data_IF_738296463662
#
_entry.id   IF_738296463662
#
_cell.length_a   1.000
_cell.length_b   1.000
_cell.length_c   1.000
_cell.angle_alpha   90.00
_cell.angle_beta   90.00
_cell.angle_gamma   90.00
#
_symmetry.space_group_name_H-M   'P 1'
#
loop_
_entity.id
_entity.type
_entity.pdbx_description
1 polymer ?
#
# COMPACT_ATOMS: atom_id res chain seq x y z
N UNK A 1 4.67 -27.56 8.29
CA UNK A 1 4.70 -26.37 7.49
C UNK A 1 6.38 -26.08 6.56
N UNK A 2 6.34 -25.04 5.64
CA UNK A 2 7.77 -25.48 5.01
C UNK A 2 7.95 -23.71 4.69
N UNK A 3 9.09 -23.80 4.00
CA UNK A 3 9.30 -22.47 3.57
C UNK A 3 9.64 -22.58 1.83
N UNK A 4 8.97 -21.70 1.11
CA UNK A 4 8.68 -21.73 -0.43
C UNK A 4 9.83 -20.63 -0.86
N UNK A 5 10.68 -21.41 -1.35
CA UNK A 5 11.56 -20.87 -2.82
C UNK A 5 11.19 -20.84 -3.74
N UNK A 6 11.01 -19.84 -4.70
CA UNK A 6 11.03 -19.07 -5.59
C UNK A 6 11.71 -19.22 -7.06
N UNK A 7 11.47 -19.67 -7.62
CA UNK A 7 13.27 -19.50 -8.94
C UNK A 7 13.04 -20.41 -9.89
N UNK A 8 13.51 -19.44 -10.93
CA UNK A 8 13.50 -20.25 -12.53
C UNK A 8 15.08 -21.29 -12.27
N UNK A 9 14.33 -22.50 -12.20
CA UNK A 9 15.54 -23.30 -11.76
C UNK A 9 16.51 -23.94 -13.05
N UNK A 10 15.93 -23.45 -14.53
CA UNK A 10 16.49 -24.07 -15.82
C UNK A 10 17.53 -22.25 -16.15
N UNK A 11 17.75 -22.00 -14.98
CA UNK A 11 18.67 -20.35 -15.31
C UNK A 11 19.37 -20.88 -13.72
N UNK A 12 19.38 -21.06 -12.34
CA UNK A 12 19.62 -20.78 -11.07
C UNK A 12 20.04 -22.17 -10.43
N UNK A 13 19.81 -23.68 -10.74
CA UNK A 13 19.48 -24.71 -10.26
C UNK A 13 20.67 -24.64 -8.68
N UNK A 14 22.02 -24.56 -9.26
CA UNK A 14 23.33 -24.55 -8.42
C UNK A 14 22.79 -23.36 -7.14
N UNK A 15 22.65 -22.44 -7.08
CA UNK A 15 21.76 -21.36 -6.40
C UNK A 15 20.96 -21.96 -5.53
N UNK A 16 19.55 -22.09 -6.24
CA UNK A 16 18.41 -22.93 -5.21
C UNK A 16 18.79 -24.08 -4.72
N UNK A 17 19.77 -25.06 -5.04
CA UNK A 17 20.06 -25.95 -4.25
C UNK A 17 21.27 -25.56 -2.99
N UNK A 18 22.29 -24.76 -3.09
CA UNK A 18 22.65 -24.13 -2.26
C UNK A 18 21.38 -23.56 -1.13
N UNK A 19 20.74 -23.13 -1.34
CA UNK A 19 19.92 -22.11 -0.38
C UNK A 19 18.58 -23.05 -0.19
N UNK A 20 17.76 -23.78 -0.87
CA UNK A 20 17.38 -25.37 -0.22
C UNK A 20 18.19 -25.87 1.06
N UNK A 21 19.28 -26.23 0.40
CA UNK A 21 20.20 -27.14 1.68
C UNK A 21 20.50 -26.02 3.18
N UNK A 22 20.73 -24.85 2.73
CA UNK A 22 21.07 -23.99 4.14
C UNK A 22 20.17 -23.74 4.47
N UNK A 23 18.77 -23.56 4.51
CA UNK A 23 17.68 -23.77 4.95
C UNK A 23 17.03 -25.20 5.60
N UNK A 24 17.06 -26.23 5.35
CA UNK A 24 17.05 -27.47 5.23
C UNK A 24 18.03 -27.96 6.78
N UNK A 25 19.29 -27.47 6.48
CA UNK A 25 20.40 -27.66 7.69
C UNK A 25 19.82 -26.55 8.96
N UNK A 26 19.03 -26.00 8.79
CA UNK A 26 18.59 -25.53 9.87
C UNK A 26 17.36 -25.52 10.60
N UNK A 27 16.71 -26.77 10.28
CA UNK A 27 15.27 -27.62 10.52
C UNK A 27 14.09 -27.62 9.58
N UNK A 28 14.28 -26.33 8.59
CA UNK A 28 13.11 -26.14 8.11
C UNK A 28 12.94 -26.85 6.98
N UNK A 29 11.51 -27.60 6.60
CA UNK A 29 11.37 -27.98 5.31
C UNK A 29 11.27 -26.89 4.18
N UNK A 30 11.20 -27.39 2.85
CA UNK A 30 11.35 -26.76 1.81
C UNK A 30 10.68 -27.31 1.08
N UNK A 31 9.93 -26.07 0.45
CA UNK A 31 8.55 -26.58 -1.02
C UNK A 31 9.52 -25.45 -2.09
N UNK A 32 10.10 -26.06 -3.08
CA UNK A 32 10.84 -25.56 -4.06
C UNK A 32 9.97 -25.64 -5.49
N UNK A 33 9.18 -24.13 -5.79
CA UNK A 33 8.75 -23.81 -6.82
C UNK A 33 9.57 -23.26 -7.85
N UNK A 34 9.12 -23.97 -9.22
CA UNK A 34 10.30 -23.86 -10.23
C UNK A 34 9.05 -22.97 -11.52
N UNK A 35 9.32 -21.39 -11.30
CA UNK A 35 8.37 -20.33 -12.66
C UNK A 35 9.60 -20.37 -14.03
N UNK A 36 10.26 -21.65 -14.20
CA UNK A 36 10.60 -21.60 -15.47
C UNK A 36 9.79 -21.63 -16.63
N UNK A 37 9.91 -20.58 -17.67
CA UNK A 37 8.98 -20.44 -18.48
C UNK A 37 9.59 -20.24 -19.98
N UNK A 38 10.76 -19.94 -20.05
CA UNK A 38 11.59 -19.94 -21.15
C UNK A 38 12.43 -21.48 -21.69
N UNK A 39 13.89 -21.10 -22.60
CA UNK A 39 14.09 -22.31 -23.20
C UNK A 39 15.05 -22.90 -22.06
N UNK A 40 15.47 -21.95 -20.69
CA UNK A 40 16.35 -22.21 -20.06
C UNK A 40 18.33 -21.91 -20.75
N UNK A 41 18.76 -22.03 -19.77
CA UNK A 41 20.36 -22.11 -19.85
C UNK A 41 20.95 -23.54 -19.84
N UNK A 42 19.80 -24.59 -18.90
CA UNK A 42 20.19 -25.41 -18.71
C UNK A 42 19.29 -26.28 -18.77
N UNK A 43 19.13 -27.83 -18.76
CA UNK A 43 18.36 -29.09 -18.27
C UNK A 43 18.52 -29.19 -16.62
N UNK A 44 18.01 -28.85 -15.97
CA UNK A 44 17.34 -28.99 -14.50
C UNK A 44 17.88 -30.90 -14.52
N UNK A 45 18.43 -30.81 -13.47
CA UNK A 45 18.66 -32.27 -12.59
C UNK A 45 17.45 -32.01 -11.14
N UNK A 46 17.72 -30.59 -10.07
CA UNK A 46 16.46 -30.65 -9.54
C UNK A 46 15.32 -30.72 -10.03
N UNK A 47 14.51 -31.51 -9.14
CA UNK A 47 12.90 -31.57 -9.04
C UNK A 47 12.87 -30.26 -8.52
N UNK A 48 11.84 -29.50 -8.99
CA UNK A 48 10.84 -29.12 -7.89
C UNK A 48 9.32 -29.33 -7.60
N UNK A 49 9.32 -29.31 -6.26
CA UNK A 49 7.93 -29.98 -6.17
C UNK A 49 6.55 -29.04 -6.46
N UNK A 50 6.75 -27.75 -6.74
CA UNK A 50 5.80 -27.21 -8.08
C UNK A 50 6.21 -27.11 -9.36
N UNK A 51 6.02 -28.11 -9.83
CA UNK A 51 6.64 -27.40 -11.12
C UNK A 51 5.92 -26.88 -11.89
N UNK A 52 6.65 -25.57 -13.17
CA UNK A 52 5.56 -25.13 -14.23
C UNK A 52 4.69 -25.35 -14.94
N UNK A 53 4.17 -26.15 -14.59
CA UNK A 53 3.06 -27.56 -15.47
C UNK A 53 2.05 -27.06 -14.88
N UNK A 54 2.40 -27.39 -13.22
CA UNK A 54 1.23 -27.16 -12.31
C UNK A 54 0.31 -25.55 -11.94
N UNK A 55 1.56 -25.13 -11.87
CA UNK A 55 1.41 -23.02 -12.07
C UNK A 55 1.28 -22.74 -12.88
N UNK A 56 0.88 -22.83 -14.63
CA UNK A 56 0.66 -22.62 -15.51
C UNK A 56 -0.81 -23.20 -15.71
N UNK A 57 -1.17 -24.50 -14.91
CA UNK A 57 -2.66 -24.95 -14.49
C UNK A 57 -3.43 -24.02 -13.82
N UNK A 58 -2.30 -23.78 -12.84
CA UNK A 58 -3.17 -22.70 -11.78
C UNK A 58 -3.39 -21.53 -11.85
N UNK A 59 -2.70 -21.25 -13.40
CA UNK A 59 -2.91 -19.76 -13.83
C UNK A 59 -4.16 -19.88 -14.86
N UNK A 60 -4.89 -21.41 -15.26
CA UNK A 60 -5.64 -21.18 -16.56
C UNK A 60 -4.95 -21.35 -17.63
N UNK A 61 -3.91 -22.08 -17.43
CA UNK A 61 -3.11 -22.27 -19.03
C UNK A 61 -2.52 -23.81 -18.87
N UNK A 62 -1.69 -24.24 -20.24
CA UNK A 62 -0.40 -25.28 -19.84
C UNK A 62 0.71 -24.25 -20.16
N UNK A 63 1.96 -25.10 -19.98
CA UNK A 63 3.34 -24.41 -19.95
C UNK A 63 3.27 -24.53 -21.76
N UNK A 64 2.87 -25.06 -22.37
CA UNK A 64 3.15 -25.48 -23.83
C UNK A 64 2.49 -23.73 -24.40
N UNK A 65 1.43 -23.59 -23.78
CA UNK A 65 0.86 -22.48 -24.47
C UNK A 65 1.81 -21.03 -23.64
N UNK A 66 2.21 -21.21 -22.64
CA UNK A 66 2.96 -20.28 -21.96
C UNK A 66 4.19 -19.74 -22.92
N UNK A 67 4.65 -21.34 -22.99
CA UNK A 67 5.71 -21.08 -23.48
C UNK A 67 5.49 -20.67 -25.52
N UNK A 68 4.79 -20.93 -25.92
CA UNK A 68 4.13 -20.47 -27.31
C UNK A 68 3.92 -18.97 -27.68
N UNK A 69 3.79 -18.03 -25.92
CA UNK A 69 3.44 -16.96 -26.17
C UNK A 69 4.47 -15.91 -25.81
N UNK A 70 5.81 -16.79 -25.42
CA UNK A 70 7.34 -15.56 -25.17
C UNK A 70 7.46 -14.84 -26.11
N UNK A 71 7.03 -15.06 -27.40
CA UNK A 71 7.39 -14.30 -28.38
C UNK A 71 6.98 -12.83 -29.26
N UNK A 72 5.28 -13.08 -28.85
CA UNK A 72 4.90 -12.19 -28.84
C UNK A 72 3.88 -11.38 -28.12
N UNK A 73 3.69 -11.79 -26.52
CA UNK A 73 2.48 -11.95 -25.86
C UNK A 73 3.64 -12.03 -24.29
N UNK A 74 4.65 -11.86 -24.10
CA UNK A 74 5.87 -12.27 -23.39
C UNK A 74 5.02 -11.91 -21.43
N UNK A 75 4.19 -10.40 -21.69
CA UNK A 75 3.46 -10.24 -20.72
C UNK A 75 2.55 -10.61 -19.72
N UNK A 76 1.27 -11.54 -20.83
CA UNK A 76 0.62 -12.36 -20.87
C UNK A 76 0.92 -13.50 -20.11
N UNK A 77 1.91 -13.88 -21.18
CA UNK A 77 2.38 -15.50 -20.28
C UNK A 77 3.06 -15.41 -18.79
N UNK A 78 4.02 -14.28 -18.58
CA UNK A 78 4.23 -13.66 -17.19
C UNK A 78 2.96 -13.72 -16.05
N UNK A 79 2.18 -12.80 -16.74
CA UNK A 79 0.99 -12.56 -15.56
C UNK A 79 0.42 -13.85 -15.83
N UNK A 80 0.58 -15.19 -16.34
CA UNK A 80 -0.62 -16.36 -16.29
C UNK A 80 0.05 -17.07 -15.38
N UNK A 81 1.62 -16.84 -15.33
CA UNK A 81 2.49 -17.82 -14.34
C UNK A 81 2.36 -17.37 -12.83
N UNK A 82 2.69 -15.92 -13.23
CA UNK A 82 2.36 -15.22 -11.56
C UNK A 82 1.19 -15.22 -10.33
N UNK A 83 0.05 -15.62 -11.36
CA UNK A 83 -1.58 -15.70 -11.05
C UNK A 83 -1.68 -17.32 -10.47
N UNK A 84 -1.23 -17.92 -10.89
CA UNK A 84 -1.23 -19.30 -11.21
C UNK A 84 -0.08 -19.34 -9.63
N UNK A 85 1.20 -19.60 -9.84
CA UNK A 85 1.94 -19.02 -8.43
C UNK A 85 1.37 -18.66 -7.07
N UNK A 86 0.54 -16.99 -7.24
CA UNK A 86 0.14 -16.69 -6.22
C UNK A 86 -1.36 -17.13 -5.68
N UNK A 87 -1.90 -17.98 -6.63
CA UNK A 87 -3.20 -18.59 -6.15
C UNK A 87 -2.25 -20.05 -5.00
N UNK A 88 -1.41 -20.80 -5.64
CA UNK A 88 -0.76 -21.63 -4.95
C UNK A 88 -0.30 -21.73 -3.47
N UNK A 89 0.66 -20.21 -3.56
CA UNK A 89 1.20 -19.89 -2.69
C UNK A 89 0.00 -19.62 -1.60
N UNK A 90 -1.42 -18.96 -1.71
CA UNK A 90 -2.24 -18.44 -0.84
C UNK A 90 -2.68 -19.73 -0.19
N UNK A 91 -2.72 -20.96 -1.26
CA UNK A 91 -3.53 -22.18 -0.71
C UNK A 91 -2.95 -22.87 0.14
N UNK A 92 -1.68 -23.04 -0.01
CA UNK A 92 -0.52 -23.23 1.00
C UNK A 92 -0.68 -22.79 2.01
N UNK A 93 -0.66 -21.35 2.27
CA UNK A 93 -0.85 -20.67 3.67
C UNK A 93 -2.10 -21.05 4.49
N UNK A 94 -3.53 -20.48 3.48
CA UNK A 94 -4.54 -21.32 4.09
C UNK A 94 -4.39 -22.89 4.83
N UNK A 95 -4.16 -23.53 4.35
CA UNK A 95 -4.13 -24.83 4.61
C UNK A 95 -2.75 -25.12 5.96
N UNK A 96 -2.30 -23.92 6.30
CA UNK A 96 -1.16 -23.81 7.29
C UNK A 96 0.16 -24.59 7.06
N UNK A 97 0.29 -24.85 5.63
CA UNK A 97 1.48 -25.49 5.31
C UNK A 97 2.62 -24.60 4.51
N UNK A 98 2.00 -23.44 4.50
CA UNK A 98 3.24 -22.04 4.42
C UNK A 98 3.91 -21.44 5.41
N UNK A 99 5.26 -20.38 6.23
CA UNK A 99 5.91 -20.54 7.10
C UNK A 99 6.32 -18.87 5.83
N UNK A 100 6.88 -18.90 5.00
CA UNK A 100 7.41 -17.90 4.43
C UNK A 100 8.29 -18.49 2.99
N UNK A 101 8.04 -17.13 2.51
CA UNK A 101 8.68 -17.28 0.88
C UNK A 101 10.05 -16.63 1.07
N UNK A 102 10.52 -17.34 -0.17
CA UNK A 102 12.06 -16.75 -0.23
C UNK A 102 12.00 -16.95 -2.02
N UNK A 103 12.11 -15.98 -2.74
CA UNK A 103 12.56 -15.79 -3.97
C UNK A 103 14.19 -15.24 -4.40
N UNK A 104 14.41 -16.09 -5.39
CA UNK A 104 15.88 -15.63 -6.34
C UNK A 104 15.39 -14.99 -7.59
N UNK A 105 15.54 -14.31 -8.27
CA UNK A 105 15.22 -13.53 -9.31
C UNK A 105 15.69 -12.56 -10.31
N UNK A 106 15.77 -12.87 -11.48
CA UNK A 106 16.27 -11.20 -12.44
C UNK A 106 15.16 -10.43 -12.79
N UNK A 107 14.81 -9.51 -13.49
CA UNK A 107 13.62 -8.92 -13.98
C UNK A 107 12.82 -9.78 -13.97
N UNK A 108 11.99 -10.72 -15.11
CA UNK A 108 11.35 -11.67 -15.15
C UNK A 108 10.90 -11.72 -13.88
N UNK A 109 11.83 -13.09 -13.36
CA UNK A 109 11.52 -13.65 -11.87
C UNK A 109 11.07 -12.77 -10.29
N UNK A 110 10.97 -11.47 -10.55
CA UNK A 110 11.24 -10.38 -9.76
C UNK A 110 9.53 -9.79 -9.68
N UNK A 111 9.29 -9.37 -11.05
CA UNK A 111 7.91 -9.05 -11.01
C UNK A 111 6.88 -10.52 -10.56
N UNK A 112 7.46 -11.52 -11.46
CA UNK A 112 6.62 -12.84 -10.91
C UNK A 112 6.68 -12.96 -9.43
N UNK A 113 7.34 -12.84 -8.57
CA UNK A 113 7.58 -13.07 -7.67
C UNK A 113 7.25 -12.28 -6.44
N UNK A 114 7.04 -11.22 -6.79
CA UNK A 114 6.51 -9.92 -5.69
C UNK A 114 5.30 -9.96 -6.33
N UNK A 115 4.33 -10.59 -7.25
CA UNK A 115 2.95 -11.01 -7.63
C UNK A 115 2.94 -12.09 -6.53
N UNK A 116 3.71 -12.94 -5.94
CA UNK A 116 3.45 -14.43 -5.05
C UNK A 116 3.13 -13.26 -3.96
N UNK A 117 4.42 -12.82 -3.52
CA UNK A 117 4.98 -12.35 -2.53
C UNK A 117 3.12 -11.05 -1.50
N UNK A 118 2.83 -10.66 -2.67
CA UNK A 118 1.45 -9.86 -2.03
C UNK A 118 0.60 -10.48 -2.07
N UNK A 119 0.11 -11.58 -2.67
CA UNK A 119 -0.78 -12.50 -2.26
C UNK A 119 -0.39 -13.11 -0.86
N UNK A 120 0.26 -12.62 -0.06
CA UNK A 120 -0.06 -13.23 1.21
C UNK A 120 -0.20 -12.21 2.42
N UNK A 121 -0.56 -12.49 3.40
CA UNK A 121 -0.82 -11.58 4.28
C UNK A 121 0.47 -10.87 5.10
N UNK A 122 0.51 -10.07 5.30
CA UNK A 122 1.39 -8.91 6.16
C UNK A 122 1.74 -9.69 7.76
N UNK A 123 3.08 -9.68 7.93
CA UNK A 123 3.97 -10.29 9.08
C UNK A 123 4.31 -12.01 8.23
N UNK A 124 3.70 -12.36 7.40
CA UNK A 124 4.27 -13.39 7.34
C UNK A 124 6.09 -13.22 6.85
N UNK A 125 6.89 -14.01 7.31
CA UNK A 125 7.71 -13.54 6.43
C UNK A 125 8.18 -13.97 4.79
N UNK A 126 8.74 -12.53 4.23
CA UNK A 126 8.95 -12.41 2.87
C UNK A 126 10.33 -11.82 2.35
N UNK A 127 10.99 -12.37 1.48
CA UNK A 127 12.29 -12.27 1.09
C UNK A 127 12.27 -11.92 -0.12
N UNK A 128 12.82 -11.49 -1.11
CA UNK A 128 13.77 -10.89 -1.93
C UNK A 128 14.98 -10.99 -2.53
N UNK A 129 15.35 -11.84 -2.94
CA UNK A 129 16.78 -11.43 -3.80
C UNK A 129 16.92 -11.33 -5.14
N UNK A 130 17.12 -9.96 -5.52
CA UNK A 130 16.41 -9.42 -6.54
C UNK A 130 17.94 -8.56 -7.10
N UNK A 131 18.05 -8.28 -8.29
CA UNK A 131 18.92 -7.55 -8.85
C UNK A 131 18.72 -6.66 -9.71
N UNK A 132 17.35 -6.78 -9.85
CA UNK A 132 16.59 -4.91 -10.04
C UNK A 132 16.35 -4.15 -9.42
N UNK A 133 15.80 -4.34 -7.96
CA UNK A 133 14.98 -3.93 -6.77
C UNK A 133 15.05 -2.50 -7.24
N UNK A 134 16.66 -1.92 -7.51
CA UNK A 134 17.18 -0.46 -7.46
C UNK A 134 16.81 0.17 -8.55
N UNK A 135 16.56 -0.29 -9.69
CA UNK A 135 16.51 0.15 -11.19
C UNK A 135 15.35 1.49 -11.28
N UNK A 136 15.86 2.36 -11.31
CA UNK A 136 15.61 3.89 -10.97
C UNK A 136 14.37 3.91 -12.15
N UNK A 137 14.37 3.37 -13.11
CA UNK A 137 13.26 3.49 -14.49
C UNK A 137 11.98 2.59 -13.74
N UNK A 138 11.85 1.68 -12.80
CA UNK A 138 11.18 1.03 -11.72
C UNK A 138 10.53 1.48 -10.75
N UNK A 139 11.21 1.74 -10.00
CA UNK A 139 11.03 2.90 -8.96
C UNK A 139 9.72 2.43 -8.53
N UNK A 140 8.76 3.52 -9.55
CA UNK A 140 7.36 3.48 -9.30
C UNK A 140 6.80 2.48 -9.54
N UNK A 141 6.96 1.31 -10.35
CA UNK A 141 6.70 0.04 -10.17
C UNK A 141 6.72 -0.88 -9.42
N UNK A 142 7.84 -0.63 -8.64
CA UNK A 142 8.14 -1.23 -7.46
C UNK A 142 7.64 -0.89 -6.03
N UNK A 143 6.73 0.37 -6.28
CA UNK A 143 6.36 1.12 -5.19
C UNK A 143 4.60 0.49 -5.22
N UNK A 144 4.18 0.08 -6.09
CA UNK A 144 2.90 -0.76 -6.34
C UNK A 144 3.16 -2.55 -5.40
N UNK A 145 4.24 -2.84 -5.16
CA UNK A 145 4.46 -4.11 -4.46
C UNK A 145 4.91 -3.62 -2.90
N UNK A 146 5.79 -2.88 -3.09
CA UNK A 146 6.46 -2.75 -1.85
C UNK A 146 5.75 -1.32 -0.41
N UNK A 147 4.56 -1.02 -1.48
CA UNK A 147 4.05 0.21 -0.65
C UNK A 147 2.85 -0.76 0.04
N UNK A 148 2.13 -2.02 -0.45
CA UNK A 148 1.29 -2.79 0.41
C UNK A 148 1.56 -3.76 1.32
N UNK A 149 2.63 -4.11 1.23
CA UNK A 149 3.16 -5.79 1.59
C UNK A 149 5.08 -5.37 2.57
N UNK A 150 5.25 -5.96 3.54
CA UNK A 150 6.15 -6.26 3.76
C UNK A 150 7.51 -7.00 3.62
N UNK A 151 7.90 -6.87 2.42
CA UNK A 151 8.63 -7.63 1.46
C UNK A 151 10.21 -7.07 1.90
N UNK A 152 10.97 -7.68 2.52
CA UNK A 152 12.49 -7.65 2.49
C UNK A 152 12.89 -8.11 1.58
N UNK A 153 13.86 -6.68 0.79
CA UNK A 153 15.04 -6.80 -0.36
C UNK A 153 16.20 -6.93 -0.12
N UNK A 154 16.75 -8.22 -0.39
CA UNK A 154 18.20 -8.65 -0.59
C UNK A 154 18.88 -8.00 -1.90
N UNK A 155 19.68 -6.60 -2.55
CA UNK A 155 19.95 -6.05 -3.89
C UNK A 155 21.31 -7.15 -3.82
N UNK A 156 20.99 -7.98 -5.60
CA UNK A 156 22.38 -8.61 -5.09
C UNK A 156 23.48 -7.65 -6.14
N UNK A 157 22.94 -7.11 -6.32
CA UNK A 157 24.38 -6.02 -7.38
C UNK A 157 24.86 -6.47 -8.22
N UNK A 158 25.04 -8.13 -8.39
CA UNK A 158 25.99 -8.68 -9.57
C UNK A 158 24.02 -9.47 -9.99
N UNK A 159 24.83 -9.88 -11.31
CA UNK A 159 23.81 -11.07 -11.65
C UNK A 159 23.66 -12.45 -10.67
N UNK A 160 22.57 -13.14 -10.81
CA UNK A 160 22.64 -14.27 -9.94
C UNK A 160 22.48 -15.96 -10.88
N UNK A 161 22.67 -15.42 -12.71
CA UNK A 161 23.31 -16.32 -13.39
C UNK A 161 24.37 -17.19 -13.40
N UNK A 162 24.64 -18.40 -12.82
CA UNK A 162 26.34 -18.98 -12.68
C UNK A 162 26.29 -18.60 -11.39
N UNK A 163 27.38 -19.41 -10.37
CA UNK A 163 27.29 -19.76 -9.24
C UNK A 163 28.78 -19.41 -9.38
N UNK A 164 29.11 -18.02 -8.49
CA UNK A 164 30.40 -17.40 -8.33
C UNK A 164 30.56 -17.33 -6.20
N UNK A 165 31.24 -16.38 -6.05
CA UNK A 165 31.80 -16.36 -4.46
C UNK A 165 30.71 -15.61 -3.99
N UNK A 166 29.96 -14.51 -4.75
CA UNK A 166 29.10 -13.44 -4.40
C UNK A 166 27.83 -13.79 -4.57
N UNK A 167 27.47 -14.79 -5.41
CA UNK A 167 25.90 -15.21 -5.17
C UNK A 167 26.11 -16.29 -4.30
N UNK A 168 27.14 -16.78 -4.31
CA UNK A 168 27.20 -18.12 -2.57
C UNK A 168 26.77 -17.69 -1.50
N UNK A 169 27.87 -16.51 -1.39
CA UNK A 169 27.24 -15.34 -0.18
C UNK A 169 26.19 -15.22 0.01
N UNK A 170 25.33 -14.71 -1.12
CA UNK A 170 24.24 -14.28 -1.30
C UNK A 170 22.47 -15.44 -1.26
N UNK A 171 23.30 -17.03 -1.80
CA UNK A 171 22.15 -17.58 -1.28
C UNK A 171 22.71 -17.80 0.61
N UNK A 172 23.82 -18.10 0.73
CA UNK A 172 23.55 -17.96 2.36
C UNK A 172 23.20 -17.42 3.05
N UNK A 173 23.49 -15.80 2.95
CA UNK A 173 23.39 -14.79 3.78
C UNK A 173 21.26 -14.80 3.64
N UNK A 174 20.30 -14.85 2.28
CA UNK A 174 19.11 -14.93 2.00
C UNK A 174 18.63 -16.62 3.24
N UNK A 175 19.45 -17.84 2.94
CA UNK A 175 18.81 -18.61 3.95
C UNK A 175 18.39 -18.09 5.09
N UNK A 176 19.59 -17.94 5.59
CA UNK A 176 19.87 -17.44 7.00
C UNK A 176 18.74 -16.14 7.43
N UNK A 177 18.54 -15.04 6.78
CA UNK A 177 17.64 -13.77 6.62
C UNK A 177 16.02 -14.76 6.53
N UNK A 178 15.53 -15.63 5.72
CA UNK A 178 14.55 -16.34 5.83
C UNK A 178 14.04 -16.88 7.16
N UNK A 179 15.14 -17.96 7.49
CA UNK A 179 14.96 -18.98 8.45
C UNK A 179 14.81 -18.67 9.36
N UNK A 180 15.96 -17.07 9.92
CA UNK A 180 15.75 -16.49 10.91
C UNK A 180 14.51 -15.60 10.94
N UNK A 181 13.76 -15.17 10.39
CA UNK A 181 12.63 -14.94 10.29
C UNK A 181 11.45 -15.45 10.61
N UNK A 182 11.55 -16.98 10.10
CA UNK A 182 10.28 -18.19 10.18
C UNK A 182 10.65 -18.29 12.05
N UNK A 183 11.76 -18.29 12.54
CA UNK A 183 12.35 -18.77 13.50
C UNK A 183 11.71 -18.20 14.48
N UNK A 184 11.92 -16.85 14.51
CA UNK A 184 11.37 -15.50 15.18
C UNK A 184 9.85 -15.27 14.94
N UNK A 185 9.13 -15.92 13.76
CA UNK A 185 7.91 -15.40 13.81
C UNK A 185 6.85 -15.59 14.70
N UNK A 186 6.23 -15.12 15.29
CA UNK A 186 5.07 -14.78 16.10
C UNK A 186 3.69 -14.64 15.56
N UNK A 187 2.70 -15.94 15.30
CA UNK A 187 1.50 -15.32 14.92
C UNK A 187 0.75 -14.12 15.23
N UNK A 188 0.48 -13.74 14.85
CA UNK A 188 -0.54 -12.32 15.15
C UNK A 188 -1.30 -12.82 16.47
N UNK A 189 -0.68 -11.96 17.37
CA UNK A 189 -1.82 -12.14 18.96
C UNK A 189 -3.20 -11.07 18.32
N UNK A 190 -4.00 -11.99 19.55
CA UNK A 190 -4.90 -11.34 19.44
C UNK A 190 -5.15 -9.63 20.14
N UNK A 191 -5.39 -9.07 19.68
CA UNK A 191 -5.22 -7.40 20.16
C UNK A 191 -5.73 -7.88 21.35
N UNK A 192 -5.64 -7.18 22.39
CA UNK A 192 -6.35 -7.32 24.11
C UNK A 192 -7.20 -5.91 24.11
N UNK A 193 -6.99 -4.76 22.92
CA UNK A 193 -7.84 -3.72 22.46
C UNK A 193 -8.02 -3.51 21.02
N UNK A 194 -9.26 -3.06 20.53
CA UNK A 194 -9.62 -2.81 19.31
C UNK A 194 -8.39 -1.95 18.42
N UNK A 195 -8.59 -2.38 17.24
CA UNK A 195 -7.46 -1.98 16.90
C UNK A 195 -7.58 -0.89 15.36
N UNK A 196 -7.60 0.04 15.73
CA UNK A 196 -7.72 1.83 15.08
C UNK A 196 -6.66 1.74 14.06
N UNK A 197 -7.34 2.16 12.79
CA UNK A 197 -6.30 2.53 11.58
C UNK A 197 -6.64 4.17 11.66
N UNK A 198 -5.70 4.75 11.28
CA UNK A 198 -5.02 6.39 11.64
C UNK A 198 -4.54 6.82 10.36
N UNK A 199 -5.12 7.60 9.31
CA UNK A 199 -3.96 8.17 8.24
C UNK A 199 -3.88 9.65 9.31
N UNK A 200 -2.49 10.25 8.61
CA UNK A 200 -2.00 11.29 9.24
C UNK A 200 -1.42 12.31 8.21
N UNK A 201 -0.67 13.57 8.34
CA UNK A 201 0.37 13.90 7.51
C UNK A 201 0.55 15.42 8.67
N UNK A 202 2.02 16.09 8.12
CA UNK A 202 2.46 16.72 9.03
C UNK A 202 1.75 18.02 9.18
N UNK A 203 0.93 18.67 8.08
CA UNK A 203 -0.36 19.21 8.70
C UNK A 203 -1.14 19.28 9.42
N UNK A 204 -1.69 18.01 9.49
CA UNK A 204 -2.51 17.62 10.95
C UNK A 204 -1.95 16.61 12.04
N UNK A 205 -0.47 16.85 12.02
CA UNK A 205 0.19 16.27 13.17
C UNK A 205 -0.15 16.22 14.78
N UNK A 206 -0.58 17.54 15.16
CA UNK A 206 -0.94 18.02 16.35
C UNK A 206 -2.46 17.41 16.53
N UNK A 207 -3.03 17.34 15.28
CA UNK A 207 -4.33 16.93 15.67
C UNK A 207 -4.39 15.55 15.78
N UNK A 208 -3.67 14.52 14.84
CA UNK A 208 -3.35 13.45 15.35
C UNK A 208 -3.02 12.96 17.00
N UNK A 209 -2.00 13.69 17.70
CA UNK A 209 -1.48 13.82 18.73
C UNK A 209 -2.43 13.96 19.74
N UNK A 210 -3.63 14.96 19.45
CA UNK A 210 -4.71 14.72 20.25
C UNK A 210 -5.64 13.75 19.99
N UNK A 211 -6.31 12.74 19.19
CA UNK A 211 -6.96 12.27 18.78
C UNK A 211 -5.84 10.75 19.81
N UNK A 212 -5.23 10.15 19.61
CA UNK A 212 -4.17 9.28 19.98
C UNK A 212 -4.21 9.45 21.72
N UNK A 213 -4.17 11.17 22.11
CA UNK A 213 -3.80 10.99 23.60
C UNK A 213 -5.09 10.65 24.14
N UNK A 214 -6.52 10.85 23.52
CA UNK A 214 -7.81 10.36 24.03
C UNK A 214 -7.68 9.47 24.09
N UNK A 215 -7.49 8.45 22.85
CA UNK A 215 -8.08 6.94 22.60
C UNK A 215 -7.06 5.67 23.22
N UNK A 216 -6.00 6.09 22.95
CA UNK A 216 -4.63 5.16 23.42
C UNK A 216 -5.25 4.22 24.82
N UNK A 217 -5.87 4.70 25.75
CA UNK A 217 -5.99 4.22 26.70
C UNK A 217 -6.59 3.03 26.82
N UNK A 218 -8.11 2.76 25.74
CA UNK A 218 -9.11 1.55 25.34
C UNK A 218 -8.45 1.25 23.77
N UNK A 219 -7.77 1.65 23.07
CA UNK A 219 -7.40 1.23 21.88
C UNK A 219 -5.95 1.14 21.53
N UNK A 220 -5.87 0.02 20.44
CA UNK A 220 -4.34 -0.13 19.86
C UNK A 220 -4.50 0.83 18.20
N UNK A 221 -3.74 1.64 18.07
CA UNK A 221 -3.34 2.31 17.18
C UNK A 221 -2.02 2.52 16.08
N UNK A 222 -2.69 2.40 14.58
CA UNK A 222 -1.68 2.59 13.60
C UNK A 222 -1.48 3.50 12.73
N UNK A 223 -0.96 4.61 13.09
CA UNK A 223 -0.63 5.28 12.06
C UNK A 223 -0.37 5.15 10.47
N UNK A 224 -0.84 5.89 9.39
CA UNK A 224 -0.65 5.89 8.46
C UNK A 224 0.03 6.87 7.92
N UNK A 225 0.82 7.29 7.47
CA UNK A 225 1.29 8.79 6.50
C UNK A 225 1.08 8.77 5.23
N UNK A 226 -0.43 9.63 5.30
CA UNK A 226 -1.04 9.94 3.69
C UNK A 226 -0.26 10.44 2.51
N UNK A 227 0.77 9.79 2.41
CA UNK A 227 1.65 10.05 1.09
C UNK A 227 1.24 9.86 0.02
N UNK A 228 0.00 8.52 -0.30
CA UNK A 228 -0.39 8.23 -1.22
C UNK A 228 -0.36 6.77 -1.06
N UNK A 229 1.45 6.24 -0.62
CA UNK A 229 1.28 4.99 -0.20
C UNK A 229 1.18 4.24 0.73
N UNK A 230 0.76 5.21 1.96
CA UNK A 230 0.52 5.21 3.42
C UNK A 230 -0.91 4.94 2.96
N UNK A 231 -1.64 5.47 1.83
CA UNK A 231 -3.04 5.28 1.87
C UNK A 231 -3.56 4.11 0.97
N UNK A 232 -2.29 3.42 -0.02
CA UNK A 232 -2.89 2.19 -0.72
C UNK A 232 -2.81 1.06 0.46
N UNK A 233 -2.01 1.47 1.44
CA UNK A 233 -1.39 0.31 2.58
C UNK A 233 -2.93 0.45 3.48
N UNK A 234 -3.10 1.22 3.76
CA UNK A 234 -4.13 1.38 5.07
C UNK A 234 -5.64 0.93 4.26
N UNK A 235 -6.18 0.94 2.99
CA UNK A 235 -7.21 0.60 2.09
C UNK A 235 -7.35 -1.03 2.07
N UNK A 236 -6.04 -1.59 1.76
CA UNK A 236 -5.39 -2.94 1.36
C UNK A 236 -5.82 -3.67 3.36
N UNK A 237 -4.59 -3.41 4.12
CA UNK A 237 -5.08 -3.61 5.62
C UNK A 237 -6.43 -3.64 5.92
N UNK A 238 -7.69 -2.37 5.82
CA UNK A 238 -8.83 -2.23 6.20
C UNK A 238 -9.40 -3.39 5.34
N UNK A 239 -9.46 -3.39 4.05
CA UNK A 239 -10.14 -3.97 3.25
C UNK A 239 -9.70 -5.60 3.64
N UNK A 240 -8.89 -5.97 4.45
CA UNK A 240 -8.73 -7.51 5.01
C UNK A 240 -9.57 -7.76 6.43
N UNK A 241 -9.86 -5.95 6.93
CA UNK A 241 -10.64 -6.88 7.93
C UNK A 241 -9.82 -7.08 9.40
N UNK A 242 -8.67 -5.81 9.26
CA UNK A 242 -7.41 -6.14 10.09
C UNK A 242 -8.22 -4.97 11.33
N UNK A 243 -8.91 -4.34 10.98
CA UNK A 243 -9.20 -2.63 11.89
C UNK A 243 -10.27 -2.70 12.12
N UNK A 244 -10.79 -2.54 13.43
CA UNK A 244 -12.17 -2.46 14.41
C UNK A 244 -12.82 -1.01 13.82
N UNK A 245 -11.93 -0.21 13.73
CA UNK A 245 -12.44 1.57 12.77
C UNK A 245 -11.48 1.68 11.93
N UNK A 246 -11.75 2.55 11.19
CA UNK A 246 -10.53 3.59 10.59
C UNK A 246 -10.81 5.28 10.93
N UNK A 247 -9.98 5.39 11.45
CA UNK A 247 -10.05 6.67 11.50
C UNK A 247 -8.88 7.85 10.62
N UNK A 248 -9.99 8.44 9.69
CA UNK A 248 -9.26 9.09 8.38
C UNK A 248 -9.25 10.66 8.55
N UNK A 249 -8.14 11.21 9.00
CA UNK A 249 -8.34 12.49 9.14
C UNK A 249 -7.57 13.20 7.84
N UNK A 250 -7.05 12.28 7.01
CA UNK A 250 -5.97 13.05 5.87
C UNK A 250 -6.22 12.15 4.28
N UNK A 251 -7.67 12.45 3.99
CA UNK A 251 -8.53 11.56 2.82
C UNK A 251 -7.89 12.27 1.56
N UNK A 252 -7.22 13.58 1.77
CA UNK A 252 -6.53 13.87 0.57
C UNK A 252 -6.23 13.53 -0.82
N UNK A 253 -5.60 12.14 -0.97
CA UNK A 253 -5.20 11.36 -1.33
C UNK A 253 -5.95 10.93 -3.02
N UNK A 254 -7.47 10.51 -2.16
CA UNK A 254 -8.41 11.05 -3.52
C UNK A 254 -8.68 12.29 -4.11
N UNK A 255 -8.18 13.16 -3.52
CA UNK A 255 -8.21 14.28 -4.32
C UNK A 255 -7.67 15.09 -5.17
N UNK A 256 -5.98 14.61 -4.55
CA UNK A 256 -4.77 14.13 -5.14
C UNK A 256 -5.14 13.39 -6.72
N UNK A 257 -5.42 12.33 -6.54
CA UNK A 257 -5.88 10.93 -7.45
C UNK A 257 -6.85 11.83 -8.53
N UNK A 258 -7.70 12.66 -8.04
CA UNK A 258 -8.94 12.80 -8.98
C UNK A 258 -8.08 14.30 -9.87
N UNK A 259 -7.32 15.49 -9.03
CA UNK A 259 -6.57 16.26 -9.42
C UNK A 259 -4.86 15.98 -10.21
N UNK A 260 -4.91 14.92 -10.14
CA UNK A 260 -2.99 14.56 -10.85
C UNK A 260 -2.05 14.71 -9.84
N UNK A 261 -2.36 15.27 -8.68
CA UNK A 261 -1.35 15.64 -7.07
C UNK A 261 -0.34 14.20 -7.43
N UNK A 262 0.68 14.97 -6.28
CA UNK A 262 2.09 14.11 -6.55
C UNK A 262 1.71 13.06 -5.45
N UNK A 263 0.74 13.09 -4.65
CA UNK A 263 0.11 12.19 -3.27
C UNK A 263 -1.11 11.70 -4.00
N UNK A 264 -0.67 11.51 -5.49
CA UNK A 264 -2.89 10.10 -5.86
C UNK A 264 -2.43 8.56 -5.19
N UNK A 265 -3.16 8.02 -4.43
CA UNK A 265 -3.51 7.31 -4.19
C UNK A 265 -3.77 7.02 -5.20
N UNK A 266 -4.62 5.47 -5.63
CA UNK A 266 -5.47 4.40 -6.23
C UNK A 266 -7.06 4.98 -6.48
N UNK A 267 -7.70 4.89 -7.43
CA UNK A 267 -8.98 5.00 -7.74
C UNK A 267 -9.88 4.39 -6.15
N UNK A 268 -9.54 3.51 -5.86
CA UNK A 268 -10.11 2.75 -4.76
C UNK A 268 -10.07 3.01 -3.07
N UNK A 269 -9.47 4.43 -3.51
CA UNK A 269 -9.42 5.57 -2.21
C UNK A 269 -11.06 5.18 -1.40
N UNK A 270 -11.11 5.51 -0.22
CA UNK A 270 -12.02 5.73 0.53
C UNK A 270 -13.05 4.64 0.58
N UNK A 271 -12.83 3.30 -0.57
CA UNK A 271 -13.88 1.92 -0.63
C UNK A 271 -13.66 1.02 0.25
N UNK A 272 -12.94 0.96 0.76
CA UNK A 272 -12.06 -0.31 2.03
C UNK A 272 -13.53 -0.29 2.91
N UNK A 273 -13.22 0.63 3.65
CA UNK A 273 -14.08 0.63 4.87
C UNK A 273 -15.49 0.43 4.36
N UNK A 274 -16.34 1.53 3.40
CA UNK A 274 -17.46 1.23 2.88
C UNK A 274 -17.84 -0.50 2.22
N UNK A 275 -16.77 -1.01 1.91
CA UNK A 275 -16.83 -2.49 1.31
C UNK A 275 -16.94 -3.36 2.48
N UNK A 276 -16.03 -3.31 3.42
CA UNK A 276 -16.17 -4.27 4.64
C UNK A 276 -17.19 -3.22 5.75
N UNK A 277 -17.27 -2.67 5.55
CA UNK A 277 -18.61 -2.21 6.57
C UNK A 277 -17.90 -1.43 7.63
N UNK A 278 -16.49 -1.35 7.87
CA UNK A 278 -15.98 -0.93 8.70
C UNK A 278 -16.02 0.30 9.62
N UNK A 279 -16.56 0.88 10.87
CA UNK A 279 -16.66 2.04 11.28
C UNK A 279 -15.94 2.66 10.61
N UNK A 280 -16.25 4.45 10.35
CA UNK A 280 -15.63 5.51 9.48
C UNK A 280 -15.54 6.81 10.09
N UNK A 281 -14.60 7.14 10.39
CA UNK A 281 -13.99 8.41 11.20
C UNK A 281 -13.67 9.65 9.61
N UNK A 282 -14.49 10.36 9.21
CA UNK A 282 -13.20 11.27 8.53
C UNK A 282 -13.25 12.58 8.60
N UNK A 283 -12.10 13.12 7.94
CA UNK A 283 -11.92 15.07 8.60
C UNK A 283 -11.35 15.48 7.16
N UNK A 284 -11.21 16.81 6.38
CA UNK A 284 -11.09 17.41 5.38
C UNK A 284 -10.02 17.59 5.22
N UNK A 285 -9.03 16.79 6.03
CA UNK A 285 -7.49 17.77 6.01
C UNK A 285 -6.71 17.51 4.99
N UNK A 286 -5.74 18.34 4.03
CA UNK A 286 -5.31 17.61 2.77
C UNK A 286 -6.18 17.96 1.77
N UNK A 287 -7.50 18.18 1.54
CA UNK A 287 -7.98 18.49 0.25
C UNK A 287 -8.07 20.23 0.42
N UNK A 288 -7.68 20.97 1.32
CA UNK A 288 -7.14 22.26 0.92
C UNK A 288 -6.11 22.23 -0.03
N UNK A 289 -5.44 22.00 -0.45
CA UNK A 289 -3.69 21.68 -0.57
C UNK A 289 -3.58 20.39 -2.08
N UNK A 290 -3.08 21.38 -3.07
CA UNK A 290 -2.50 19.64 -4.08
C UNK A 290 -1.08 19.77 -4.27
N UNK A 291 -0.52 18.55 -4.19
CA UNK A 291 0.82 18.33 -4.05
C UNK A 291 1.73 18.23 -5.93
N UNK A 292 2.15 19.62 -5.62
CA UNK A 292 2.72 20.10 -7.06
C UNK A 292 4.58 20.03 -7.11
N UNK A 293 5.00 19.48 -6.21
CA UNK A 293 6.31 19.78 -6.49
C UNK A 293 7.00 18.58 -7.75
N UNK A 294 8.38 18.63 -7.53
CA UNK A 294 9.23 19.80 -7.45
C UNK A 294 8.92 21.50 -7.85
N UNK A 295 9.38 21.78 -7.07
CA UNK A 295 8.96 23.81 -7.40
C UNK A 295 9.57 24.02 -9.10
N UNK A 296 10.38 23.31 -9.52
CA UNK A 296 11.08 23.85 -10.71
C UNK A 296 9.99 23.55 -12.00
N UNK A 297 8.76 22.46 -11.64
CA UNK A 297 7.93 21.59 -12.75
C UNK A 297 7.31 23.16 -13.21
N UNK A 298 7.20 24.39 -12.37
CA UNK A 298 6.01 25.66 -12.82
C UNK A 298 6.68 26.17 -13.90
N UNK A 299 8.31 26.17 -14.35
CA UNK A 299 8.73 27.00 -15.10
C UNK A 299 9.33 25.84 -16.50
N UNK A 300 8.73 24.39 -16.65
CA UNK A 300 8.84 23.21 -17.08
C UNK A 300 7.62 23.03 -18.18
N UNK A 301 6.59 23.87 -18.37
CA UNK A 301 5.61 23.47 -19.48
C UNK A 301 4.78 22.12 -18.40
N UNK A 302 5.33 21.82 -16.79
CA UNK A 302 4.32 20.71 -16.56
C UNK A 302 2.75 20.55 -16.46
N UNK A 303 2.13 19.64 -17.11
CA UNK A 303 0.98 19.31 -17.48
C UNK A 303 -0.10 19.80 -16.65
N UNK A 304 0.25 19.55 -15.05
CA UNK A 304 -0.38 19.69 -14.16
C UNK A 304 -0.38 21.11 -13.57
N UNK A 305 0.80 21.79 -13.55
CA UNK A 305 0.97 23.05 -13.62
C UNK A 305 0.34 24.06 -14.30
N UNK A 306 0.50 23.54 -15.43
CA UNK A 306 -0.24 24.45 -16.81
C UNK A 306 -1.81 24.49 -16.82
N UNK A 307 -2.13 22.88 -16.73
CA UNK A 307 -3.67 22.78 -16.83
C UNK A 307 -4.26 23.55 -15.42
N UNK A 308 -4.33 23.39 -14.96
CA UNK A 308 -4.77 23.99 -13.37
C UNK A 308 -4.30 24.86 -12.74
N UNK A 309 -3.56 25.80 -13.96
CA UNK A 309 -2.76 27.29 -13.36
C UNK A 309 -2.22 27.65 -12.32
N UNK A 310 -1.23 26.46 -11.47
CA UNK A 310 -0.93 26.24 -10.38
C UNK A 310 -0.20 27.54 -10.26
N UNK A 311 0.82 28.11 -11.05
CA UNK A 311 1.52 29.51 -10.96
C UNK A 311 0.92 30.87 -10.55
N UNK A 312 -0.37 30.40 -10.65
CA UNK A 312 -1.30 32.06 -10.29
C UNK A 312 -1.95 31.24 -8.55
N UNK A 313 -1.81 30.27 -7.98
CA UNK A 313 -2.47 30.46 -6.78
C UNK A 313 -1.55 30.24 -6.01
N UNK A 314 -1.71 30.29 -4.61
CA UNK A 314 -1.28 30.33 -3.29
C UNK A 314 -0.83 29.25 -3.40
N UNK A 315 0.84 29.36 -2.60
CA UNK A 315 1.86 28.12 -2.73
C UNK A 315 2.51 28.35 -1.48
N UNK A 316 2.75 26.91 -1.03
CA UNK A 316 3.74 26.63 0.19
C UNK A 316 4.70 25.95 -0.44
N UNK A 317 5.93 26.65 -0.28
CA UNK A 317 7.28 25.79 -0.77
C UNK A 317 8.10 25.47 0.59
N UNK A 318 7.72 24.24 0.85
CA UNK A 318 8.34 23.59 1.92
C UNK A 318 10.34 23.55 2.27
N UNK A 319 10.37 23.13 0.75
CA UNK A 319 11.53 23.06 -0.18
C UNK A 319 11.51 22.38 -1.65
N UNK A 320 12.38 22.05 -2.62
CA UNK A 320 12.76 22.05 -3.57
C UNK A 320 11.54 21.06 -4.00
N UNK A 321 11.66 20.25 -3.72
CA UNK A 321 10.79 18.84 -3.85
C UNK A 321 9.19 18.67 -3.48
N UNK A 322 9.11 19.32 -2.02
CA UNK A 322 8.10 19.52 -1.56
C UNK A 322 7.43 20.87 -1.79
N UNK A 323 6.24 20.89 -2.80
CA UNK A 323 5.50 22.44 -2.65
C UNK A 323 3.96 21.96 -2.66
N UNK A 324 2.80 22.94 -2.33
CA UNK A 324 1.83 22.60 -2.31
C UNK A 324 1.13 24.14 -2.66
N UNK A 325 -0.04 23.68 -3.68
CA UNK A 325 -0.82 25.07 -4.34
C UNK A 325 -1.96 24.66 -3.56
N UNK A 326 -2.60 25.84 -3.55
CA UNK A 326 -4.11 26.17 -2.70
C UNK A 326 -5.25 25.42 -3.88
N UNK A 327 -5.94 24.17 -3.70
CA UNK A 327 -8.00 24.29 -4.47
C UNK A 327 -8.22 25.45 -4.73
N UNK A 328 -8.51 25.36 -5.78
CA UNK A 328 -10.20 26.38 -6.28
C UNK A 328 -10.90 25.53 -5.68
N UNK A 329 -11.99 26.53 -5.73
CA UNK A 329 -13.74 26.28 -5.24
C UNK A 329 -13.96 25.34 -6.06
N UNK A 330 -13.78 25.26 -7.76
CA UNK A 330 -14.48 24.27 -8.55
C UNK A 330 -13.43 22.83 -7.88
N UNK A 331 -12.51 22.93 -7.61
CA UNK A 331 -11.92 21.27 -7.67
C UNK A 331 -12.63 21.15 -6.02
N UNK A 332 -12.58 22.09 -5.03
CA UNK A 332 -13.18 21.36 -3.64
C UNK A 332 -14.87 21.27 -3.90
N UNK A 333 -15.67 21.65 -5.02
CA UNK A 333 -16.68 21.50 -5.18
C UNK A 333 -16.72 19.60 -5.86
N UNK A 334 -15.39 19.69 -6.92
CA UNK A 334 -15.78 17.89 -7.39
C UNK A 334 -15.45 17.06 -6.31
N UNK A 335 -13.91 17.65 -5.78
CA UNK A 335 -13.80 16.99 -4.72
C UNK A 335 -15.06 16.19 -3.49
N UNK A 336 -15.65 17.19 -3.09
CA UNK A 336 -16.64 16.84 -2.29
C UNK A 336 -17.88 15.71 -2.86
N UNK A 337 -17.92 16.21 -3.82
CA UNK A 337 -19.19 15.20 -4.56
C UNK A 337 -18.83 14.27 -4.76
N UNK A 338 -17.37 13.83 -5.51
CA UNK A 338 -16.64 12.34 -5.67
C UNK A 338 -16.23 11.85 -4.20
N UNK A 339 -16.31 12.62 -3.07
CA UNK A 339 -15.92 12.21 -1.69
C UNK A 339 -17.57 11.50 -1.50
N UNK A 340 -18.76 12.45 -1.38
CA UNK A 340 -19.84 11.51 -0.76
C UNK A 340 -20.45 10.42 -1.59
N UNK A 341 -19.61 10.78 -3.05
CA UNK A 341 -20.19 9.43 -4.15
C UNK A 341 -19.89 8.15 -3.44
N UNK A 342 -18.63 8.26 -2.92
CA UNK A 342 -17.48 6.98 -2.34
C UNK A 342 -18.64 6.36 -0.86
N UNK A 343 -18.13 6.92 -0.01
CA UNK A 343 -19.07 7.30 1.26
C UNK A 343 -20.42 6.95 1.57
N UNK A 344 -21.38 7.47 0.64
CA UNK A 344 -22.60 7.01 0.22
C UNK A 344 -23.17 5.10 -0.29
N UNK A 345 -21.84 4.89 -0.96
CA UNK A 345 -21.57 3.39 -0.84
C UNK A 345 -21.55 2.55 0.71
N UNK A 346 -21.06 2.86 1.38
CA UNK A 346 -20.98 2.53 2.97
C UNK A 346 -22.23 1.62 3.21
N UNK A 347 -21.92 0.13 3.11
CA UNK A 347 -23.49 -0.09 3.82
C UNK A 347 -24.08 0.06 4.73
N UNK A 348 -23.31 0.20 5.48
CA UNK A 348 -23.69 0.86 7.25
C UNK A 348 -24.07 1.94 8.02
N UNK A 349 -24.53 2.95 6.78
CA UNK A 349 -24.37 4.69 6.99
C UNK A 349 -24.13 5.54 8.29
N UNK A 350 -24.66 4.99 9.06
CA UNK A 350 -24.94 5.09 10.70
C UNK A 350 -23.28 5.06 11.23
N UNK A 351 -22.37 4.47 10.47
CA UNK A 351 -21.58 3.70 10.87
C UNK A 351 -20.42 4.94 10.11
N UNK A 352 -20.67 5.81 9.24
CA UNK A 352 -19.92 7.12 8.95
C UNK A 352 -20.25 8.47 9.48
N UNK A 353 -18.79 8.87 9.93
CA UNK A 353 -18.99 10.33 10.51
C UNK A 353 -17.80 11.49 10.02
N UNK A 354 -18.41 12.20 9.17
CA UNK A 354 -17.52 13.47 8.85
C UNK A 354 -17.53 14.45 9.47
N UNK A 355 -16.08 14.88 9.69
CA UNK A 355 -15.82 15.52 11.13
C UNK A 355 -15.30 17.12 10.35
N UNK A 356 -16.17 18.51 10.50
CA UNK A 356 -15.98 19.62 10.04
C UNK A 356 -14.94 20.21 10.58
N UNK A 357 -13.74 20.35 10.70
CA UNK A 357 -13.17 21.75 11.45
C UNK A 357 -13.30 22.95 10.92
N UNK A 358 -14.13 23.82 11.28
CA UNK A 358 -14.94 25.03 11.17
C UNK A 358 -13.44 26.63 10.37
N UNK A 359 -12.61 26.08 11.57
CA UNK A 359 -11.47 27.03 11.28
C UNK A 359 -10.09 26.70 10.53
N UNK A 360 -10.26 25.83 10.40
CA UNK A 360 -9.21 25.06 8.87
C UNK A 360 -8.82 23.68 9.00
N UNK A 361 -8.87 22.65 7.79
CA UNK A 361 -8.54 21.59 7.11
C UNK A 361 -7.40 20.96 7.59
N UNK A 362 -6.50 22.12 7.61
CA UNK A 362 -4.98 21.98 7.83
C UNK A 362 -4.36 23.16 8.43
N UNK A 363 -2.75 22.94 8.98
CA UNK A 363 -1.80 23.75 9.62
C UNK A 363 -1.90 25.07 8.25
N UNK A 364 -1.96 24.85 7.33
CA UNK A 364 -1.28 25.45 6.05
C UNK A 364 -3.09 26.79 5.87
N UNK A 365 -4.15 26.29 6.34
CA UNK A 365 -5.45 26.77 6.16
C UNK A 365 -6.32 27.09 7.17
N UNK A 366 -4.99 27.79 8.02
CA UNK A 366 -5.47 28.57 9.58
C UNK A 366 -5.84 29.93 9.26
N UNK A 367 -5.84 31.01 10.25
CA UNK A 367 -5.90 32.05 10.25
C UNK A 367 -4.24 32.49 10.29
N UNK A 368 -3.60 33.63 8.83
CA UNK A 368 -2.36 33.57 8.85
C UNK A 368 -1.59 32.35 8.35
N UNK A 369 -1.99 31.45 7.58
CA UNK A 369 -1.40 30.14 7.21
C UNK A 369 -1.51 30.52 5.46
N UNK A 370 0.01 29.74 5.07
CA UNK A 370 0.01 30.55 3.60
C UNK A 370 -0.85 29.96 2.55
N UNK A 371 -1.92 28.86 2.71
CA UNK A 371 -2.94 29.11 1.52
C UNK A 371 -4.62 28.73 2.58
N UNK A 372 -4.88 29.52 3.77
CA UNK A 372 -5.55 30.71 4.17
C UNK A 372 -6.65 30.65 3.31
N UNK A 373 -7.68 30.07 3.30
CA UNK A 373 -9.07 30.80 2.21
C UNK A 373 -10.27 30.62 2.78
N UNK A 374 -10.75 30.86 3.63
CA UNK A 374 -11.79 30.16 4.49
C UNK A 374 -13.32 30.06 3.61
N UNK A 375 -13.20 30.79 2.87
CA UNK A 375 -14.10 30.58 1.44
C UNK A 375 -14.47 29.43 0.60
N UNK A 376 -13.12 29.10 0.70
CA UNK A 376 -13.15 27.86 -0.40
C UNK A 376 -13.03 26.48 0.89
N UNK A 377 -12.80 26.51 1.72
CA UNK A 377 -13.48 25.34 2.68
C UNK A 377 -14.60 25.47 2.84
N UNK A 378 -15.44 26.18 3.12
CA UNK A 378 -17.09 26.80 3.07
C UNK A 378 -17.30 25.97 1.70
N UNK A 379 -16.98 26.72 0.69
CA UNK A 379 -17.17 25.75 -0.85
C UNK A 379 -17.04 23.64 -0.62
N UNK A 380 -16.12 23.59 0.15
CA UNK A 380 -16.26 21.94 0.29
C UNK A 380 -17.10 21.42 1.20
N UNK A 381 -17.20 22.60 2.14
CA UNK A 381 -18.21 21.82 3.13
C UNK A 381 -19.71 22.18 2.73
N UNK A 382 -20.15 23.04 2.09
CA UNK A 382 -21.41 22.49 1.81
C UNK A 382 -21.90 21.59 0.73
N UNK A 383 -20.68 21.79 -0.20
CA UNK A 383 -20.49 20.72 -1.44
C UNK A 383 -21.23 19.30 -1.07
N UNK A 384 -20.07 18.96 0.23
CA UNK A 384 -20.43 17.82 0.81
C UNK A 384 -21.61 17.38 1.12
N UNK A 385 -21.78 18.89 2.18
CA UNK A 385 -23.31 18.31 2.75
C UNK A 385 -24.44 18.50 1.83
N UNK A 386 -24.71 19.24 0.60
CA UNK A 386 -25.46 19.02 -0.32
C UNK A 386 -25.29 17.25 -0.93
N UNK A 387 -24.57 16.30 -1.03
CA UNK A 387 -24.49 15.39 -2.23
C UNK A 387 -23.93 14.06 -0.95
N UNK A 388 -24.01 14.67 0.46
CA UNK A 388 -23.74 13.35 1.33
C UNK A 388 -25.17 12.68 1.66
N UNK A 389 -25.41 11.64 1.72
CA UNK A 389 -26.46 10.84 2.59
C UNK A 389 -26.71 11.40 3.63
N UNK A 390 -27.86 11.27 3.93
CA UNK A 390 -28.51 12.19 4.72
C UNK A 390 -28.32 11.00 6.52
N UNK A 391 -28.00 9.98 6.33
CA UNK A 391 -28.09 9.06 7.29
C UNK A 391 -26.34 8.95 7.59
N UNK A 392 -25.41 9.56 7.16
CA UNK A 392 -24.14 9.93 7.56
C UNK A 392 -23.91 11.45 7.92
N UNK A 393 -23.85 10.79 9.49
CA UNK A 393 -23.75 12.43 10.46
C UNK A 393 -22.48 12.91 10.05
N UNK A 394 -22.58 14.43 9.83
CA UNK A 394 -21.70 15.58 9.61
C UNK A 394 -21.32 16.02 10.95
N UNK A 395 -20.07 16.31 11.65
CA UNK A 395 -19.91 16.60 13.35
C UNK A 395 -19.00 18.09 12.60
N UNK A 396 -20.33 18.77 13.08
CA UNK A 396 -18.85 20.51 12.66
C UNK A 396 -18.37 20.96 13.65
N UNK A 397 -17.52 21.31 14.09
CA UNK A 397 -15.97 21.92 15.10
C UNK A 397 -15.83 22.99 15.23
N UNK A 398 -16.03 24.06 15.93
CA UNK A 398 -15.91 25.67 15.91
C UNK A 398 -14.45 25.25 16.13
N UNK A 399 -13.47 24.68 15.56
CA UNK A 399 -11.63 24.86 15.96
C UNK A 399 -11.34 24.59 14.77
N UNK A 400 -9.59 25.00 14.64
CA UNK A 400 -8.86 23.75 13.38
C UNK A 400 -8.61 22.39 14.06
N UNK A 401 -8.45 22.11 12.54
CA UNK A 401 -8.16 20.44 12.90
C UNK A 401 -6.86 19.86 13.92
N UNK A 402 -5.74 21.02 14.28
CA UNK A 402 -4.89 20.86 15.42
C UNK A 402 -5.20 21.44 16.43
N UNK A 403 -6.59 21.61 17.17
CA UNK A 403 -6.73 21.49 18.44
C UNK A 403 -7.53 20.50 18.86
N UNK A 404 -6.90 20.37 20.72
CA UNK A 404 -7.43 19.54 21.48
C UNK A 404 -8.79 19.30 21.34
N UNK A 405 -9.86 20.53 20.85
CA UNK A 405 -11.07 20.33 20.80
C UNK A 405 -11.07 19.22 19.53
N UNK A 406 -10.90 19.74 18.22
CA UNK A 406 -10.60 18.63 16.89
C UNK A 406 -10.70 17.17 17.80
N UNK A 407 -9.35 16.83 18.25
CA UNK A 407 -9.15 15.79 19.00
C UNK A 407 -10.11 15.26 19.83
N UNK A 408 -10.75 15.65 20.93
CA UNK A 408 -11.64 15.74 22.16
C UNK A 408 -12.91 14.90 20.41
N UNK A 409 -13.33 15.87 19.90
CA UNK A 409 -14.15 15.66 19.30
C UNK A 409 -14.92 14.33 18.16
N UNK A 410 -13.07 13.93 17.74
CA UNK A 410 -13.16 12.95 16.91
C UNK A 410 -13.08 11.30 17.52
N UNK A 411 -12.08 11.95 19.06
CA UNK A 411 -12.20 10.90 19.85
C UNK A 411 -13.26 10.54 20.48
N UNK A 412 -14.30 10.93 20.71
CA UNK A 412 -15.90 10.94 21.17
C UNK A 412 -16.40 10.53 20.21
N UNK A 413 -16.74 10.67 18.33
CA UNK A 413 -16.89 10.01 17.82
C UNK A 413 -16.63 8.69 17.72
N UNK A 414 -15.83 8.16 17.58
CA UNK A 414 -15.17 6.92 17.81
C UNK A 414 -15.68 6.01 18.91
N UNK A 415 -15.30 6.57 20.21
CA UNK A 415 -16.18 5.68 21.29
C UNK A 415 -17.49 5.61 20.81
N UNK A 416 -18.19 6.81 20.77
CA UNK A 416 -19.89 6.38 20.78
C UNK A 416 -20.22 5.75 19.31
N UNK A 417 -19.42 5.24 18.39
CA UNK A 417 -19.54 4.19 17.06
C UNK A 417 -18.71 2.89 17.69
N UNK A 418 -18.05 2.94 18.33
CA UNK A 418 -17.91 1.44 19.24
C UNK A 418 -18.64 1.03 20.64
N UNK A 419 -18.85 1.81 20.99
CA UNK A 419 -19.36 1.59 22.46
C UNK A 419 -21.25 1.16 22.47
N UNK A 420 -21.57 1.06 21.05
CA UNK A 420 -22.57 0.34 21.07
C UNK A 420 -23.16 -1.30 20.24
#
# INVERSE_FOLDING_TARGET
MSILIIGMVDEREEALTLLKEKIERRGHKVALADVSIGTGAIVPALKADIPPEEIARAGGSTIETIRSMLAKERDQAISTMAQGMAKKAAEMYAAGELQGVIAVAGMTGTFLSLTVMRALPFGLPKVLISSVAAMPAYASKFADYFGVRDITVMHTVTDTVGMNSLVRSLMINGAGAISGMVEAHEPQVQNDKPLIAMTEFGFCDKGAGYVRAQIQSKFNIVSFHATGLGDRAVEDLVGQGLFDAFVDLVPANYGEYLLGGNRASAPDRLEAACKTGTPYILSPCGFDMLSCGPIERKDKNDPLWTSRKLAERKLFVQDAMRVQARTSADEMTTVAKAVAEKLNQHTKKHLVKFIIPTKGFSSLSVQGGQLYAPEIDQVFSDALKANLDPAIEIITVDAHINTPEFGQAAAHALEQMLNR
#
